data_IF_492619494994
#
_entry.id   IF_492619494994
#
_cell.length_a   1.000
_cell.length_b   1.000
_cell.length_c   1.000
_cell.angle_alpha   90.00
_cell.angle_beta   90.00
_cell.angle_gamma   90.00
#
_symmetry.space_group_name_H-M   'P 1'
#
loop_
_entity.id
_entity.type
_entity.pdbx_description
1 polymer ?
#
# COMPACT_ATOMS: atom_id res chain seq x y z
N UNK A 1 5.30 -10.27 -22.86
CA UNK A 1 4.69 -11.53 -21.82
C UNK A 1 5.17 -11.27 -20.60
N UNK A 2 4.68 -10.95 -19.65
CA UNK A 2 5.36 -11.21 -18.49
C UNK A 2 5.71 -12.47 -17.56
N UNK A 3 6.65 -12.21 -17.14
CA UNK A 3 7.69 -12.80 -16.21
C UNK A 3 6.55 -14.07 -15.59
N UNK A 4 6.49 -15.14 -15.17
CA UNK A 4 5.73 -15.92 -14.48
C UNK A 4 6.98 -16.22 -13.10
N UNK A 5 6.22 -16.20 -11.70
CA UNK A 5 6.92 -16.31 -10.44
C UNK A 5 7.06 -17.77 -10.22
N UNK A 6 8.57 -18.17 -10.12
CA UNK A 6 8.97 -19.34 -10.22
C UNK A 6 8.36 -19.64 -8.12
N UNK A 7 8.85 -18.55 -7.99
CA UNK A 7 8.93 -18.84 -6.24
C UNK A 7 7.72 -18.13 -5.55
N UNK A 8 6.84 -18.32 -4.63
CA UNK A 8 5.62 -17.70 -3.60
C UNK A 8 6.05 -15.90 -3.62
N UNK A 9 5.27 -14.95 -4.15
CA UNK A 9 5.58 -13.78 -4.04
C UNK A 9 4.13 -13.32 -4.17
N UNK A 10 3.79 -12.71 -3.47
CA UNK A 10 2.61 -12.11 -3.16
C UNK A 10 2.49 -10.46 -3.03
N UNK A 11 2.25 -9.69 -3.26
CA UNK A 11 1.80 -7.78 -2.88
C UNK A 11 0.49 -7.85 -1.63
N UNK A 12 1.01 -7.10 -0.55
CA UNK A 12 0.50 -7.07 1.23
C UNK A 12 -1.24 -6.59 0.68
N UNK A 13 -1.31 -6.19 -0.62
CA UNK A 13 -2.49 -5.38 -0.64
C UNK A 13 -3.46 -6.83 -0.86
N UNK A 14 -3.11 -7.86 -2.09
CA UNK A 14 -3.17 -9.23 -2.52
C UNK A 14 -3.63 -10.21 -1.18
N UNK A 15 -2.72 -10.23 -0.37
CA UNK A 15 -2.79 -10.98 0.75
C UNK A 15 -4.03 -10.59 2.32
N UNK A 16 -3.73 -9.45 2.34
CA UNK A 16 -5.00 -8.67 2.66
C UNK A 16 -6.69 -9.08 2.30
N UNK A 17 -6.24 -8.71 0.98
CA UNK A 17 -7.60 -9.82 0.34
C UNK A 17 -7.96 -11.24 0.45
N UNK A 18 -6.58 -11.94 0.25
CA UNK A 18 -7.03 -13.20 0.14
C UNK A 18 -7.18 -13.90 2.11
N UNK A 19 -6.67 -13.06 2.95
CA UNK A 19 -7.22 -13.31 4.09
C UNK A 19 -8.69 -13.68 4.46
N UNK A 20 -9.58 -12.93 4.09
CA UNK A 20 -10.95 -12.48 3.74
C UNK A 20 -12.07 -12.87 2.43
N UNK A 21 -10.95 -13.95 1.38
CA UNK A 21 -11.29 -13.96 0.49
C UNK A 21 -12.21 -15.38 0.17
N UNK A 22 -13.33 -15.72 -0.82
CA UNK A 22 -13.95 -17.32 -1.26
C UNK A 22 -13.01 -18.15 -1.49
N UNK A 23 -12.93 -19.29 -0.99
CA UNK A 23 -11.69 -20.29 -1.38
C UNK A 23 -11.51 -20.24 -3.51
N UNK A 24 -12.61 -20.15 -4.04
CA UNK A 24 -12.58 -19.05 -5.48
C UNK A 24 -11.78 -18.17 -5.88
N UNK A 25 -11.87 -16.87 -5.18
CA UNK A 25 -11.02 -16.35 -4.64
C UNK A 25 -9.93 -15.95 -4.82
N UNK A 26 -9.30 -16.96 -3.66
CA UNK A 26 -8.14 -17.50 -3.21
C UNK A 26 -7.34 -17.83 -4.30
N UNK A 27 -7.99 -19.10 -5.22
CA UNK A 27 -7.14 -19.49 -6.12
C UNK A 27 -6.88 -18.66 -7.35
N UNK A 28 -7.87 -17.72 -7.60
CA UNK A 28 -7.36 -16.39 -8.41
C UNK A 28 -6.28 -15.52 -8.00
N UNK A 29 -6.42 -15.46 -7.21
CA UNK A 29 -5.33 -14.56 -6.43
C UNK A 29 -3.83 -15.26 -6.58
N UNK A 30 -3.78 -16.51 -6.17
CA UNK A 30 -2.58 -17.17 -6.75
C UNK A 30 -2.05 -17.26 -7.86
N UNK A 31 -2.90 -17.55 -8.59
CA UNK A 31 -2.88 -17.10 -10.06
C UNK A 31 -2.53 -16.06 -10.73
N UNK A 32 -2.98 -14.99 -10.45
CA UNK A 32 -2.87 -13.88 -10.50
C UNK A 32 -1.24 -13.15 -10.06
N UNK A 33 -0.77 -13.68 -8.78
CA UNK A 33 0.47 -12.84 -8.36
C UNK A 33 1.43 -13.57 -9.03
N UNK A 34 1.15 -15.29 -9.52
CA UNK A 34 2.49 -15.51 -10.57
C UNK A 34 2.55 -15.39 -11.68
N UNK A 35 0.81 -14.94 -12.33
CA UNK A 35 0.91 -14.26 -13.37
C UNK A 35 0.87 -12.81 -13.64
N UNK A 36 1.35 -11.71 -12.94
CA UNK A 36 0.95 -10.51 -12.82
C UNK A 36 1.07 -9.93 -14.07
N UNK A 37 0.48 -8.80 -14.31
CA UNK A 37 0.37 -7.96 -15.23
C UNK A 37 1.81 -7.09 -15.79
N UNK A 38 1.73 -6.97 -17.30
CA UNK A 38 3.10 -6.18 -17.52
C UNK A 38 2.85 -4.40 -16.83
N UNK A 39 4.67 -4.41 -16.38
CA UNK A 39 4.34 -2.84 -15.37
C UNK A 39 3.44 -1.96 -16.27
N UNK A 40 3.39 -1.60 -17.68
CA UNK A 40 3.10 -0.77 -18.22
C UNK A 40 1.29 -0.89 -18.52
N UNK A 41 0.66 -1.82 -17.56
CA UNK A 41 -0.71 -1.94 -17.43
C UNK A 41 -1.09 -1.62 -15.89
N UNK A 42 -0.37 -1.17 -15.21
CA UNK A 42 -0.76 -0.53 -13.51
C UNK A 42 -1.36 0.90 -14.19
N UNK A 43 -2.46 0.74 -13.80
CA UNK A 43 -3.39 2.05 -13.36
C UNK A 43 -3.11 3.08 -12.54
N UNK A 44 -2.51 3.00 -11.82
CA UNK A 44 -2.16 4.22 -11.18
C UNK A 44 -0.67 4.41 -10.49
N UNK A 45 0.33 4.30 -11.49
CA UNK A 45 1.54 4.52 -10.98
C UNK A 45 1.99 6.33 -10.51
N UNK A 46 1.56 7.31 -11.75
CA UNK A 46 1.40 8.71 -11.60
C UNK A 46 1.29 8.82 -10.70
N UNK A 47 -0.62 8.69 -9.94
CA UNK A 47 -0.89 9.15 -9.09
C UNK A 47 -0.22 8.81 -7.05
N UNK A 48 0.02 7.35 -7.44
CA UNK A 48 1.47 7.15 -6.32
C UNK A 48 2.12 7.86 -6.02
N UNK A 49 3.12 8.19 -7.27
CA UNK A 49 3.78 9.16 -7.19
C UNK A 49 3.95 10.64 -7.09
N UNK A 50 2.49 10.96 -7.37
CA UNK A 50 2.23 12.81 -7.13
C UNK A 50 1.73 12.71 -5.72
N UNK A 51 0.70 11.70 -4.76
CA UNK A 51 0.67 11.85 -3.53
C UNK A 51 1.80 11.49 -3.07
N UNK A 52 2.51 10.75 -2.94
CA UNK A 52 3.73 10.87 -2.57
C UNK A 52 4.94 12.10 -2.22
N UNK A 53 5.16 12.58 -3.29
CA UNK A 53 5.74 13.76 -3.78
C UNK A 53 4.87 14.76 -2.45
N UNK A 54 3.60 14.83 -3.29
CA UNK A 54 2.65 16.19 -2.05
C UNK A 54 3.04 15.75 -0.44
N UNK A 55 2.57 14.20 0.15
CA UNK A 55 3.29 14.20 1.37
C UNK A 55 4.47 14.37 1.81
N UNK A 56 5.42 14.48 1.13
CA UNK A 56 6.98 15.04 1.27
C UNK A 56 7.17 16.55 1.30
N UNK A 57 6.57 16.90 0.83
CA UNK A 57 6.82 18.55 0.70
C UNK A 57 5.54 19.38 1.16
N UNK A 58 5.30 19.12 2.56
CA UNK A 58 4.87 19.82 3.61
C UNK A 58 3.25 19.71 3.40
N UNK A 59 2.55 18.96 2.45
CA UNK A 59 1.15 18.87 1.87
C UNK A 59 0.79 20.11 1.17
N UNK A 60 1.61 20.78 0.09
CA UNK A 60 1.58 21.87 -0.21
C UNK A 60 0.40 21.83 -1.35
N UNK A 61 -0.72 22.09 -1.45
CA UNK A 61 -2.10 21.21 -2.50
C UNK A 61 -1.64 22.06 -3.71
N UNK A 62 -0.23 23.15 -3.78
CA UNK A 62 0.10 23.27 -5.46
C UNK A 62 0.82 21.96 -6.11
N UNK A 63 1.43 21.50 -5.66
CA UNK A 63 2.01 20.01 -5.46
C UNK A 63 1.13 18.96 -6.50
N UNK A 64 -0.26 18.70 -5.67
CA UNK A 64 -1.27 18.18 -6.73
C UNK A 64 -1.91 18.80 -7.89
N UNK A 65 -1.88 19.68 -7.89
CA UNK A 65 -2.56 20.69 -8.58
C UNK A 65 -1.66 20.81 -10.25
N UNK A 66 -0.22 20.85 -9.84
CA UNK A 66 0.79 20.60 -10.77
C UNK A 66 0.77 19.18 -11.22
N UNK A 67 0.87 18.13 -10.73
CA UNK A 67 0.50 16.73 -11.39
C UNK A 67 -0.98 16.87 -12.34
N UNK A 68 -1.61 17.26 -11.51
CA UNK A 68 -3.04 17.08 -12.27
C UNK A 68 -3.00 17.94 -13.70
N UNK A 69 -2.27 18.80 -13.74
CA UNK A 69 -2.09 19.90 -15.04
C UNK A 69 -0.81 18.53 -15.76
N UNK A 70 -0.18 18.32 -15.20
CA UNK A 70 0.89 17.70 -15.92
C UNK A 70 -0.11 16.73 -16.53
N UNK A 71 -0.89 15.80 -16.08
CA UNK A 71 -1.47 14.76 -16.80
C UNK A 71 -2.79 15.45 -17.47
N UNK A 72 -3.01 16.53 -17.51
CA UNK A 72 -4.20 16.66 -18.42
C UNK A 72 -3.51 17.39 -20.00
N UNK A 73 -2.15 17.96 -19.60
CA UNK A 73 -1.56 18.47 -20.63
C UNK A 73 -0.73 17.10 -21.46
N UNK A 74 -0.40 16.17 -21.20
CA UNK A 74 0.34 14.93 -21.20
C UNK A 74 -0.66 15.03 -22.79
N UNK A 75 -0.09 14.17 -23.61
CA UNK A 75 0.07 13.72 -24.96
C UNK A 75 -0.26 11.82 -25.33
N UNK A 76 -0.88 11.45 -24.80
CA UNK A 76 -1.49 9.95 -24.82
C UNK A 76 -1.05 9.00 -26.11
N UNK A 77 -0.03 7.98 -25.70
CA UNK A 77 0.01 7.40 -26.77
C UNK A 77 -1.00 6.48 -27.35
N UNK A 78 -2.03 5.85 -26.33
CA UNK A 78 -3.02 4.80 -26.43
C UNK A 78 -4.24 5.30 -25.55
N UNK A 79 -5.03 4.87 -25.97
CA UNK A 79 -6.75 4.75 -25.51
C UNK A 79 -6.14 4.22 -23.87
N UNK A 80 -5.67 3.54 -23.55
CA UNK A 80 -5.29 2.63 -21.99
C UNK A 80 -4.84 3.98 -21.77
N UNK A 81 -3.16 4.50 -22.23
CA UNK A 81 -2.67 5.88 -21.25
C UNK A 81 -3.99 6.94 -20.91
N UNK A 82 -4.26 7.29 -21.90
CA UNK A 82 -5.12 8.53 -21.77
C UNK A 82 -6.45 8.39 -20.61
N UNK A 83 -7.12 7.10 -20.46
CA UNK A 83 -7.63 6.65 -19.22
C UNK A 83 -7.17 5.99 -17.92
N UNK A 84 -5.70 5.97 -18.23
CA UNK A 84 -4.83 6.09 -16.68
C UNK A 84 -4.64 7.31 -16.63
N UNK A 85 -4.07 8.30 -17.42
CA UNK A 85 -3.95 9.78 -16.79
C UNK A 85 -5.44 10.06 -15.99
N UNK A 86 -6.55 9.82 -16.67
CA UNK A 86 -7.77 10.38 -16.14
C UNK A 86 -8.13 10.16 -14.69
N UNK A 87 -8.06 8.65 -14.91
CA UNK A 87 -7.75 8.16 -13.68
C UNK A 87 -7.06 7.97 -12.52
N UNK A 88 -5.78 8.81 -12.58
CA UNK A 88 -4.85 9.28 -11.72
C UNK A 88 -5.54 10.88 -11.45
N UNK A 89 -5.57 11.45 -12.30
CA UNK A 89 -6.33 12.87 -11.70
C UNK A 89 -7.54 12.58 -10.89
N UNK A 90 -8.23 11.73 -11.02
CA UNK A 90 -9.57 11.80 -10.20
C UNK A 90 -8.93 11.25 -8.99
N UNK A 91 -7.66 9.92 -8.67
CA UNK A 91 -7.56 9.55 -7.86
C UNK A 91 -6.81 11.01 -6.92
N UNK A 92 -5.96 11.30 -7.37
CA UNK A 92 -5.75 12.97 -6.78
C UNK A 92 -7.02 13.99 -5.76
N UNK A 93 -7.87 13.59 -7.04
CA UNK A 93 -9.27 14.59 -6.27
C UNK A 93 -9.87 14.04 -5.17
N UNK A 94 -9.99 12.45 -5.22
CA UNK A 94 -10.59 11.88 -4.02
C UNK A 94 -9.30 11.54 -2.94
N UNK A 95 -7.95 11.90 -3.02
CA UNK A 95 -7.21 11.72 -1.93
C UNK A 95 -7.27 13.42 -1.11
N UNK A 96 -7.19 14.16 -1.66
CA UNK A 96 -7.58 15.48 -1.45
C UNK A 96 -8.54 15.74 -0.22
N UNK A 97 -9.92 14.87 -0.66
CA UNK A 97 -10.56 15.06 0.45
C UNK A 97 -10.29 14.33 1.66
N UNK A 98 -9.16 13.17 1.42
CA UNK A 98 -9.07 12.37 3.08
C UNK A 98 -8.01 13.33 3.53
N UNK A 99 -6.96 14.24 3.19
CA UNK A 99 -5.93 14.96 3.63
C UNK A 99 -6.25 15.58 4.99
N UNK A 100 -7.08 16.13 5.49
CA UNK A 100 -7.49 16.82 6.59
C UNK A 100 -7.80 15.66 7.68
N UNK A 101 -7.74 14.73 7.58
CA UNK A 101 -8.31 13.63 7.84
C UNK A 101 -6.37 12.33 8.63
N UNK A 102 -5.62 12.93 7.99
CA UNK A 102 -4.85 11.80 7.94
C UNK A 102 -3.75 11.78 9.37
N UNK A 103 -4.27 13.42 10.40
CA UNK A 103 -3.55 13.42 11.05
C UNK A 103 -2.30 13.76 11.10
N UNK A 104 -1.45 14.46 10.14
CA UNK A 104 -0.21 14.76 10.00
C UNK A 104 0.75 15.70 10.57
N UNK A 105 -0.12 16.54 11.41
CA UNK A 105 0.48 17.75 12.10
C UNK A 105 1.94 16.62 13.47
N UNK A 106 3.22 17.84 13.65
CA UNK A 106 4.62 17.51 13.79
C UNK A 106 4.79 15.99 13.37
N UNK A 107 4.48 16.04 12.06
CA UNK A 107 4.72 14.66 11.87
C UNK A 107 5.68 15.00 10.08
N UNK A 108 7.36 14.52 10.57
CA UNK A 108 8.09 14.09 9.41
C UNK A 108 7.71 13.28 8.55
N UNK A 109 7.28 13.47 7.32
CA UNK A 109 7.25 12.71 6.37
C UNK A 109 8.25 12.15 5.33
N UNK A 110 8.94 11.63 4.93
CA UNK A 110 9.60 10.94 4.04
C UNK A 110 9.60 9.75 2.65
N UNK A 111 9.66 9.83 1.58
CA UNK A 111 9.50 8.78 1.09
C UNK A 111 10.66 7.76 1.18
N UNK A 112 9.43 6.46 1.23
CA UNK A 112 10.08 4.87 1.82
C UNK A 112 11.46 4.23 0.31
N UNK A 113 11.01 4.85 -0.76
CA UNK A 113 12.07 4.69 -1.91
C UNK A 113 11.67 3.35 -2.74
N UNK A 114 12.56 3.36 -3.95
CA UNK A 114 11.67 3.04 -4.86
C UNK A 114 11.85 1.41 -4.97
N UNK A 115 12.83 0.55 -4.45
CA UNK A 115 13.32 -0.34 -3.68
C UNK A 115 12.92 -0.84 -2.57
N UNK A 116 11.58 -1.06 -1.85
CA UNK A 116 11.53 -1.54 -0.18
C UNK A 116 12.32 -2.93 -0.34
N UNK A 117 12.70 -3.14 1.37
CA UNK A 117 12.91 -4.17 1.73
C UNK A 117 11.42 -5.61 1.55
N UNK A 118 11.39 -6.44 1.59
CA UNK A 118 10.59 -7.25 1.20
C UNK A 118 10.18 -7.80 2.67
N UNK A 119 9.18 -8.26 2.96
CA UNK A 119 8.56 -9.31 4.33
C UNK A 119 9.00 -11.09 3.92
N UNK A 120 9.65 -11.99 4.92
CA UNK A 120 9.43 -13.42 4.22
C UNK A 120 8.49 -13.71 4.82
N UNK A 121 7.59 -14.38 5.04
CA UNK A 121 6.96 -15.16 5.90
C UNK A 121 6.32 -16.48 5.52
N UNK A 122 6.76 -17.36 6.28
CA UNK A 122 6.41 -19.12 5.52
C UNK A 122 6.36 -19.53 4.51
N UNK A 123 8.40 -19.20 3.82
CA UNK A 123 8.12 -19.05 2.56
C UNK A 123 7.79 -18.67 1.60
N UNK A 124 7.00 -18.04 1.58
CA UNK A 124 6.38 -16.36 1.12
C UNK A 124 7.11 -15.50 1.05
N UNK A 125 7.32 -14.34 -0.18
CA UNK A 125 8.11 -13.29 -0.29
C UNK A 125 6.75 -12.47 -0.24
N UNK A 126 6.54 -11.36 0.93
CA UNK A 126 5.69 -10.35 0.67
C UNK A 126 5.93 -8.96 0.41
N UNK A 127 5.63 -8.53 -1.01
CA UNK A 127 5.78 -7.47 -1.13
C UNK A 127 4.62 -5.87 -0.53
N UNK A 128 5.45 -5.43 0.71
CA UNK A 128 4.63 -4.56 1.21
C UNK A 128 4.20 -3.03 0.54
N UNK A 129 5.43 -2.65 0.35
CA UNK A 129 5.97 -1.12 -0.78
C UNK A 129 4.98 -0.12 0.35
N UNK A 130 5.26 0.54 1.43
CA UNK A 130 4.17 1.93 1.99
C UNK A 130 4.92 2.89 0.88
N UNK A 131 4.12 4.00 0.78
CA UNK A 131 4.35 5.02 0.15
C UNK A 131 5.35 6.08 1.18
N UNK A 132 5.16 6.26 1.86
CA UNK A 132 6.01 7.17 3.20
C UNK A 132 5.91 6.46 4.31
N UNK A 133 7.27 6.86 4.96
CA UNK A 133 7.76 6.77 6.04
C UNK A 133 7.41 8.10 7.08
N UNK A 134 6.71 7.58 8.04
CA UNK A 134 5.85 8.85 9.54
C UNK A 134 7.03 9.08 10.39
N UNK A 135 7.21 9.88 10.48
CA UNK A 135 8.61 10.00 11.95
C UNK A 135 8.11 11.34 13.17
N UNK A 136 7.53 11.56 14.04
CA UNK A 136 7.63 12.28 14.99
C UNK A 136 7.87 11.91 16.66
N UNK A 137 8.06 12.85 17.60
CA UNK A 137 8.41 12.54 18.57
C UNK A 137 7.10 12.56 19.69
N UNK A 138 7.03 11.55 20.18
CA UNK A 138 5.93 11.50 21.38
C UNK A 138 6.01 12.36 22.57
N UNK A 139 5.06 12.62 23.47
CA UNK A 139 5.18 13.39 24.61
C UNK A 139 6.12 13.44 25.15
N UNK A 140 6.97 12.25 25.20
CA UNK A 140 8.02 12.28 25.85
C UNK A 140 9.33 12.78 25.17
N UNK A 141 9.21 13.03 24.11
CA UNK A 141 10.46 13.71 23.33
C UNK A 141 11.12 12.21 22.43
N UNK A 142 10.35 10.81 22.36
CA UNK A 142 11.04 9.87 22.08
C UNK A 142 11.01 9.52 20.60
N UNK A 143 11.22 9.35 19.66
CA UNK A 143 11.16 9.32 18.53
C UNK A 143 10.44 7.94 18.19
N UNK A 144 9.01 8.04 17.20
CA UNK A 144 8.16 7.15 17.05
C UNK A 144 8.14 6.68 15.65
N UNK A 145 7.86 5.82 15.04
CA UNK A 145 7.73 5.61 13.45
C UNK A 145 6.40 4.81 13.03
N UNK A 146 6.12 5.63 11.80
CA UNK A 146 4.79 4.75 11.03
C UNK A 146 5.27 4.72 9.68
N UNK A 147 4.23 4.47 8.87
CA UNK A 147 4.20 3.84 7.99
C UNK A 147 2.79 4.42 6.61
N UNK A 148 2.64 5.34 5.55
CA UNK A 148 1.31 4.97 5.12
C UNK A 148 1.76 4.57 4.09
N UNK A 149 0.55 3.76 3.79
CA UNK A 149 0.00 2.45 2.63
C UNK A 149 -0.97 3.90 1.63
N UNK A 150 -0.83 3.65 0.16
CA UNK A 150 -2.09 3.89 -0.47
C UNK A 150 -2.62 2.95 -0.90
N UNK A 151 -4.18 2.81 -1.10
CA UNK A 151 -4.51 1.47 -1.57
C UNK A 151 -5.28 2.18 -2.74
N UNK A 152 -5.37 1.62 -4.06
CA UNK A 152 -6.45 2.07 -5.30
C UNK A 152 -7.48 1.04 -5.77
N UNK A 153 -8.26 1.32 -5.38
CA UNK A 153 -9.67 0.39 -5.50
C UNK A 153 -10.80 1.02 -5.75
N UNK A 154 -11.47 1.14 -6.98
CA UNK A 154 -12.89 1.60 -7.62
C UNK A 154 -13.98 0.83 -7.01
N UNK A 155 -13.54 -1.07 -7.49
CA UNK A 155 -14.55 -1.07 -7.31
C UNK A 155 -14.59 -2.46 -6.16
N UNK A 156 -13.20 -2.92 -5.07
CA UNK A 156 -13.08 -3.25 -4.80
C UNK A 156 -12.82 -2.55 -3.34
N UNK A 157 -13.61 -1.44 -2.38
CA UNK A 157 -12.80 -1.29 -1.43
C UNK A 157 -12.60 -1.84 -0.32
N UNK A 158 -11.67 -1.27 0.47
CA UNK A 158 -11.08 -2.38 1.94
C UNK A 158 -12.20 -2.40 2.98
N UNK A 159 -12.27 -3.37 3.37
CA UNK A 159 -13.25 -3.35 4.33
C UNK A 159 -12.28 -3.78 5.43
N UNK A 160 -12.48 -3.10 7.46
CA UNK A 160 -12.35 -3.20 8.23
C UNK A 160 -11.21 -4.37 8.53
N UNK A 161 -11.76 -5.53 7.93
CA UNK A 161 -10.42 -6.63 8.94
C UNK A 161 -9.22 -6.55 7.46
N UNK A 162 -10.00 -6.41 6.11
CA UNK A 162 -9.07 -6.38 5.42
C UNK A 162 -7.78 -5.28 5.33
N UNK A 163 -8.51 -3.83 5.66
CA UNK A 163 -7.44 -3.03 6.39
C UNK A 163 -6.81 -2.98 7.60
N UNK A 164 -7.30 -3.81 8.20
CA UNK A 164 -6.34 -4.47 9.42
C UNK A 164 -5.05 -5.35 9.23
N UNK A 165 -5.84 -6.16 8.70
CA UNK A 165 -4.46 -6.93 8.02
C UNK A 165 -3.22 -6.47 7.37
N UNK A 166 -3.69 -5.31 6.14
CA UNK A 166 -2.70 -4.81 5.79
C UNK A 166 -1.75 -3.85 6.76
N UNK A 167 -2.72 -3.10 7.66
CA UNK A 167 -2.08 -2.58 8.68
C UNK A 167 -1.16 -2.67 9.33
N UNK A 168 -1.90 -4.57 10.13
CA UNK A 168 -0.86 -5.18 10.61
C UNK A 168 0.36 -6.00 10.26
N UNK A 169 0.31 -5.87 8.74
CA UNK A 169 1.33 -6.35 7.74
C UNK A 169 2.23 -5.10 7.52
N UNK A 170 2.25 -3.86 7.46
CA UNK A 170 3.17 -2.71 7.75
C UNK A 170 3.40 -2.54 8.83
N UNK A 171 2.96 -2.71 10.31
CA UNK A 171 3.73 -2.70 10.89
C UNK A 171 4.65 -3.52 12.01
N UNK A 172 4.68 -4.93 11.27
CA UNK A 172 5.72 -5.74 10.80
C UNK A 172 6.66 -5.40 10.03
N UNK A 173 6.34 -4.72 9.52
CA UNK A 173 7.33 -3.89 8.01
C UNK A 173 7.95 -2.81 9.15
N UNK A 174 7.58 -1.92 9.55
CA UNK A 174 8.19 -1.21 10.49
C UNK A 174 9.12 -1.51 11.33
N UNK A 175 8.63 -2.48 12.09
CA UNK A 175 9.32 -3.04 13.21
C UNK A 175 10.62 -3.82 12.58
N UNK A 176 10.45 -4.24 11.70
CA UNK A 176 11.86 -5.32 11.11
C UNK A 176 12.89 -4.54 10.50
N UNK A 177 12.10 -3.14 9.77
CA UNK A 177 13.09 -2.25 8.78
C UNK A 177 13.39 -1.50 9.22
N UNK A 178 12.85 -0.16 10.02
CA UNK A 178 12.38 1.15 10.39
C UNK A 178 12.92 1.04 12.31
N UNK A 179 13.48 -0.44 12.73
CA UNK A 179 13.45 -0.11 13.95
C UNK A 179 14.72 1.15 14.40
N UNK A 180 15.20 1.03 13.68
CA UNK A 180 16.79 2.25 13.91
C UNK A 180 16.28 3.59 14.09
N UNK A 181 14.87 4.01 13.28
CA UNK A 181 14.00 5.60 13.32
C UNK A 181 13.20 5.41 14.83
N UNK A 182 12.85 4.16 15.50
CA UNK A 182 12.23 4.65 17.04
C UNK A 182 11.45 3.51 16.55
N UNK A 183 10.85 3.07 17.85
CA UNK A 183 9.39 2.14 18.09
C UNK A 183 8.27 2.24 17.24
N UNK A 184 7.84 1.47 16.25
CA UNK A 184 6.73 1.64 15.59
C UNK A 184 5.41 1.79 16.58
N UNK A 185 4.91 3.23 15.78
CA UNK A 185 3.24 3.28 16.62
C UNK A 185 2.22 3.07 15.57
N UNK A 186 1.29 1.98 16.08
CA UNK A 186 0.23 1.43 15.40
C UNK A 186 -0.74 2.25 15.04
N UNK A 187 -0.84 3.70 15.47
CA UNK A 187 -1.75 5.01 15.07
C UNK A 187 -0.84 5.78 13.74
N UNK A 188 -0.04 5.73 13.56
CA UNK A 188 0.77 6.50 12.51
C UNK A 188 1.16 5.13 11.87
N UNK A 189 0.82 3.99 11.80
CA UNK A 189 0.57 2.80 10.53
C UNK A 189 -1.05 3.14 9.99
N UNK A 190 -0.82 3.46 8.42
CA UNK A 190 -2.33 3.81 8.06
C UNK A 190 -2.09 3.13 6.61
N UNK A 191 -3.16 2.51 6.67
CA UNK A 191 -4.21 2.24 4.64
C UNK A 191 -5.00 3.64 4.24
N UNK A 192 -4.36 4.10 3.52
CA UNK A 192 -5.19 5.31 2.99
C UNK A 192 -6.08 4.21 1.51
N UNK A 193 -7.35 3.90 1.52
CA UNK A 193 -8.06 3.54 0.16
C UNK A 193 -8.67 5.18 -0.43
N UNK A 194 -7.95 5.32 -1.24
CA UNK A 194 -8.06 6.81 -1.71
C UNK A 194 -9.52 6.50 -2.41
N UNK A 195 -9.73 5.75 -2.85
CA UNK A 195 -11.22 5.46 -3.63
C UNK A 195 -12.06 5.96 -2.94
N UNK A 196 -11.97 4.95 -1.64
CA UNK A 196 -13.72 4.78 -0.63
C UNK A 196 -13.31 5.94 -0.11
N UNK A 197 -12.03 6.86 0.16
CA UNK A 197 -12.05 7.83 1.13
C UNK A 197 -12.08 7.48 2.33
N UNK A 198 -11.53 6.13 2.96
CA UNK A 198 -11.26 5.83 4.16
C UNK A 198 -9.59 5.57 4.69
N UNK A 199 -9.57 5.67 6.13
CA UNK A 199 -8.32 5.23 6.50
C UNK A 199 -7.73 4.29 7.72
N UNK A 200 -7.77 3.41 7.28
CA UNK A 200 -7.35 2.01 8.37
C UNK A 200 -6.28 2.49 9.16
N UNK A 201 -6.31 2.19 10.22
CA UNK A 201 -4.47 2.00 11.35
C UNK A 201 -4.74 0.45 11.38
N UNK A 202 -3.17 0.37 12.18
CA UNK A 202 -2.74 -0.77 12.74
C UNK A 202 -3.22 -1.19 13.69
N UNK A 203 -3.62 -2.36 13.95
CA UNK A 203 -4.43 -2.66 15.30
C UNK A 203 -3.71 -2.95 16.57
N UNK A 204 -3.76 -2.35 17.32
CA UNK A 204 -2.92 -2.61 18.69
C UNK A 204 -2.40 -3.96 19.32
N UNK A 205 -3.30 -4.47 18.89
CA UNK A 205 -3.48 -6.52 19.26
C UNK A 205 -3.44 -7.11 17.78
N UNK A 206 -2.45 -7.59 17.40
CA UNK A 206 -2.32 -7.61 15.77
C UNK A 206 -1.19 -9.03 15.94
N UNK A 207 -1.16 -9.70 17.15
CA UNK A 207 -0.57 -11.37 17.28
C UNK A 207 -1.37 -12.20 16.52
N UNK A 208 -2.74 -12.41 16.83
CA UNK A 208 -3.60 -13.31 16.30
C UNK A 208 -3.81 -12.94 15.14
N UNK A 209 -3.80 -11.57 14.71
CA UNK A 209 -3.71 -11.24 12.58
C UNK A 209 -2.70 -11.76 12.19
N UNK A 210 -0.70 -11.54 12.63
CA UNK A 210 -0.30 -12.65 12.33
C UNK A 210 0.36 -14.06 12.07
N UNK A 211 -0.56 -14.46 13.07
CA UNK A 211 -0.31 -16.24 12.54
C UNK A 211 -1.86 -16.34 11.87
N UNK A 212 -3.10 -15.48 11.11
CA UNK A 212 -3.76 -16.01 10.13
C UNK A 212 -3.11 -15.27 9.16
N UNK A 213 -2.01 -14.67 8.94
CA UNK A 213 -0.94 -14.15 7.63
C UNK A 213 -0.39 -15.47 7.70
N UNK A 214 0.45 -16.07 8.91
CA UNK A 214 1.45 -17.25 8.50
C UNK A 214 0.49 -18.23 8.04
N UNK A 215 -0.55 -18.63 8.49
CA UNK A 215 -1.06 -19.67 7.86
C UNK A 215 -1.59 -19.31 6.44
N UNK A 216 -2.15 -18.29 6.22
CA UNK A 216 -2.64 -17.58 4.53
C UNK A 216 -1.25 -17.75 3.50
N UNK A 217 0.08 -17.61 4.32
CA UNK A 217 1.80 -17.61 3.52
C UNK A 217 1.84 -19.59 3.16
N UNK A 218 1.47 -20.17 4.62
CA UNK A 218 2.00 -21.78 4.22
C UNK A 218 1.17 -21.68 3.22
N UNK A 219 -0.49 -21.65 3.38
CA UNK A 219 -1.85 -22.01 2.34
C UNK A 219 -1.13 -21.64 0.72
N UNK A 220 -0.67 -20.73 0.50
CA UNK A 220 -0.13 -19.70 -0.41
C UNK A 220 1.06 -20.61 -1.34
N UNK A 221 2.29 -21.13 -0.20
CA UNK A 221 3.53 -21.67 -0.49
C UNK A 221 3.31 -22.88 -1.29
N UNK A 222 2.26 -23.81 -0.22
CA UNK A 222 1.72 -25.03 -0.66
C UNK A 222 1.18 -25.25 -2.46
N UNK A 223 0.46 -24.32 -2.49
CA UNK A 223 -0.54 -23.80 -3.66
C UNK A 223 0.36 -23.71 -5.08
N UNK A 224 1.24 -22.33 -4.52
CA UNK A 224 2.06 -22.07 -5.40
C UNK A 224 2.84 -23.00 -6.73
N UNK A 225 3.12 -24.50 -6.04
CA UNK A 225 3.75 -25.29 -7.03
C UNK A 225 2.52 -26.08 -8.60
N UNK A 226 0.96 -25.77 -7.38
CA UNK A 226 -0.11 -26.71 -8.62
C UNK A 226 -0.12 -25.88 -9.48
N UNK A 227 -0.17 -24.37 -9.49
CA UNK A 227 -0.38 -23.23 -9.93
C UNK A 227 0.51 -22.49 -10.66
#
# INVERSE_FOLDING_TARGET
MAEVRELPRVSVNKLGEYLIATPARRKRIIYDQKHPPEQQYLRYPEASHAITDFLCRDLDPAILREHQRRFACSVPQSEFEAQRLHLCSEALERFADVVPWLGLEDTIVSAVGAEPPVLEMAGVTISVRPEVVLQRMDRHGNPRVGLMKLYFSKHHPLDERSGQYIGTMLQRFAEQHLCQLGPSDHRMVQVVDVFAGTIFTAPRAHIRRLTDVVLACEEIAERWAVH
#
